data_IF_645650461056
#
_entry.id   IF_645650461056
#
_cell.length_a   1.000
_cell.length_b   1.000
_cell.length_c   1.000
_cell.angle_alpha   90.00
_cell.angle_beta   90.00
_cell.angle_gamma   90.00
#
_symmetry.space_group_name_H-M   'P 1'
#
loop_
_entity.id
_entity.type
_entity.pdbx_description
1 polymer ?
#
# COMPACT_ATOMS: atom_id res chain seq x y z
N UNK A 1 -3.96 -24.72 15.11
CA UNK A 1 -3.66 -23.01 15.92
C UNK A 1 -3.19 -22.09 14.48
N UNK A 2 -3.68 -20.84 14.51
CA UNK A 2 -3.16 -20.13 13.44
C UNK A 2 -1.84 -20.13 13.27
N UNK A 3 -1.21 -19.43 14.18
CA UNK A 3 0.19 -18.83 14.27
C UNK A 3 1.30 -20.28 13.93
N UNK A 4 0.97 -21.48 14.37
CA UNK A 4 1.51 -22.62 13.80
C UNK A 4 1.49 -22.92 12.72
N UNK A 5 0.32 -22.37 12.08
CA UNK A 5 0.28 -22.62 10.45
C UNK A 5 0.97 -21.63 9.91
N UNK A 6 1.05 -20.60 9.93
CA UNK A 6 1.88 -19.70 9.87
C UNK A 6 3.85 -19.63 9.51
N UNK A 7 3.89 -20.24 10.88
CA UNK A 7 5.42 -19.94 11.48
C UNK A 7 5.39 -21.95 10.49
N UNK A 8 4.70 -22.76 10.29
CA UNK A 8 4.69 -24.18 9.19
C UNK A 8 5.09 -23.65 7.66
N UNK A 9 4.31 -22.88 7.33
CA UNK A 9 4.50 -22.05 5.40
C UNK A 9 5.90 -21.17 5.73
N UNK A 10 5.82 -20.60 6.04
CA UNK A 10 7.46 -19.99 6.42
C UNK A 10 8.15 -21.12 6.68
N UNK A 11 8.45 -21.79 7.58
CA UNK A 11 9.81 -23.33 7.24
C UNK A 11 9.47 -23.33 6.19
N UNK A 12 8.46 -24.07 5.47
CA UNK A 12 8.46 -24.89 4.05
C UNK A 12 8.09 -24.02 3.02
N UNK A 13 8.87 -23.13 3.36
CA UNK A 13 9.13 -22.04 2.18
C UNK A 13 7.99 -21.82 1.38
N UNK A 14 6.87 -21.50 2.03
CA UNK A 14 5.60 -21.57 0.95
C UNK A 14 5.29 -19.88 0.46
N UNK A 15 5.88 -18.88 1.30
CA UNK A 15 6.44 -17.79 0.91
C UNK A 15 7.63 -17.46 0.37
N UNK A 16 8.12 -16.42 -0.86
CA UNK A 16 8.86 -16.04 -0.95
C UNK A 16 9.65 -14.86 -0.48
N UNK A 17 10.19 -14.52 0.39
CA UNK A 17 10.58 -12.82 0.58
C UNK A 17 11.64 -12.04 -0.77
N UNK A 18 11.40 -11.02 -0.96
CA UNK A 18 11.29 -9.94 -1.54
C UNK A 18 12.29 -8.48 -0.73
N UNK A 19 13.54 -8.82 -0.42
CA UNK A 19 14.02 -7.99 0.31
C UNK A 19 13.84 -6.38 -0.45
N UNK A 20 13.69 -5.43 0.63
CA UNK A 20 13.54 -3.90 -0.17
C UNK A 20 13.27 -4.12 -1.57
N UNK A 21 12.19 -4.19 -1.34
CA UNK A 21 11.68 -4.15 -2.67
C UNK A 21 9.58 -3.64 -2.54
N UNK A 22 9.37 -3.08 -4.12
CA UNK A 22 8.39 -2.63 -4.33
C UNK A 22 7.95 -3.41 -5.33
N UNK A 23 6.19 -4.00 -5.24
CA UNK A 23 5.80 -4.98 -6.65
C UNK A 23 4.99 -3.66 -6.63
N UNK A 24 4.55 -3.77 -8.33
CA UNK A 24 4.26 -2.72 -9.39
C UNK A 24 2.74 -3.64 -10.00
N UNK A 25 1.23 -3.60 -9.53
CA UNK A 25 0.36 -4.50 -10.11
C UNK A 25 -0.23 -4.27 -10.98
N UNK A 26 -0.43 -4.79 -11.76
CA UNK A 26 -1.98 -4.74 -12.88
C UNK A 26 -3.05 -5.43 -12.33
N UNK A 27 -3.97 -4.99 -11.78
CA UNK A 27 -5.28 -5.88 -11.57
C UNK A 27 -6.45 -5.48 -12.37
N UNK A 28 -6.97 -6.19 -13.10
CA UNK A 28 -7.64 -6.39 -13.80
C UNK A 28 -9.41 -7.06 -13.22
N UNK A 29 -10.36 -6.33 -13.34
CA UNK A 29 -11.67 -6.31 -12.37
C UNK A 29 -12.73 -7.37 -13.68
N UNK A 30 -13.29 -8.01 -12.86
CA UNK A 30 -14.45 -9.13 -13.83
C UNK A 30 -14.91 -7.83 -14.98
N UNK A 31 -15.17 -6.72 -14.83
CA UNK A 31 -15.57 -5.65 -15.89
C UNK A 31 -14.60 -5.33 -16.61
N UNK A 32 -13.56 -5.73 -16.74
CA UNK A 32 -12.66 -5.58 -17.76
C UNK A 32 -11.59 -4.13 -17.57
N UNK A 33 -12.08 -3.37 -16.43
CA UNK A 33 -11.48 -2.08 -15.83
C UNK A 33 -10.00 -2.57 -15.16
N UNK A 34 -8.79 -1.54 -14.92
CA UNK A 34 -7.57 -2.37 -14.81
C UNK A 34 -7.38 -1.53 -13.62
N UNK A 35 -7.13 -1.67 -12.81
CA UNK A 35 -6.49 -1.02 -11.34
C UNK A 35 -4.81 -1.21 -11.52
N UNK A 36 -4.39 0.29 -11.41
CA UNK A 36 -2.49 -0.17 -10.90
C UNK A 36 -2.09 0.10 -9.69
N UNK A 37 -1.11 -0.25 -9.65
CA UNK A 37 -1.01 0.01 -8.35
C UNK A 37 0.52 -0.03 -7.33
N UNK A 38 0.75 0.16 -6.01
CA UNK A 38 1.99 -0.49 -5.75
C UNK A 38 1.74 -1.76 -4.27
N UNK A 39 2.31 -2.43 -4.47
CA UNK A 39 2.41 -3.33 -3.10
C UNK A 39 3.86 -2.97 -2.19
N UNK A 40 3.78 -2.51 -1.17
CA UNK A 40 4.60 -2.38 -0.28
C UNK A 40 4.39 -2.03 1.09
N UNK A 41 5.69 -1.78 1.98
CA UNK A 41 5.41 -1.64 3.40
C UNK A 41 5.53 -0.19 3.90
N UNK A 42 4.38 0.30 4.50
CA UNK A 42 4.70 1.98 5.22
C UNK A 42 5.11 1.75 6.18
N UNK A 43 5.94 3.03 7.10
CA UNK A 43 6.46 2.84 8.80
C UNK A 43 5.02 3.72 9.02
N UNK A 44 4.83 2.85 10.16
CA UNK A 44 3.14 2.73 11.21
C UNK A 44 3.56 4.22 12.12
N UNK A 45 4.97 4.38 12.48
CA UNK A 45 5.14 6.04 12.87
C UNK A 45 4.49 7.01 11.97
N UNK A 46 4.38 6.49 10.84
CA UNK A 46 3.97 8.12 9.62
C UNK A 46 2.08 7.76 9.59
N UNK A 47 1.99 7.00 10.10
CA UNK A 47 0.08 6.56 10.45
C UNK A 47 -0.20 7.39 11.57
N UNK A 48 -1.18 7.67 11.90
CA UNK A 48 -2.39 8.56 12.29
C UNK A 48 -3.74 8.71 12.63
N UNK A 49 -4.56 7.93 12.98
CA UNK A 49 -5.85 8.02 12.63
C UNK A 49 -6.56 9.04 13.64
N UNK A 50 -6.18 10.03 14.46
CA UNK A 50 -6.29 10.86 15.23
C UNK A 50 -7.30 11.79 14.34
N UNK A 51 -8.63 12.30 14.62
CA UNK A 51 -9.04 13.69 13.70
C UNK A 51 -8.30 14.94 13.90
N UNK A 52 -7.67 15.30 12.85
CA UNK A 52 -7.40 16.47 12.49
C UNK A 52 -5.64 16.54 12.91
N UNK A 53 -5.12 15.18 12.56
CA UNK A 53 -3.56 14.87 12.59
C UNK A 53 -3.17 15.47 11.54
N UNK A 54 -1.69 15.80 11.73
CA UNK A 54 -0.63 16.18 10.90
C UNK A 54 0.33 14.92 9.84
N UNK A 55 -0.17 13.81 10.48
CA UNK A 55 0.61 12.50 9.75
C UNK A 55 0.55 12.58 8.78
N UNK A 56 1.34 11.82 7.80
CA UNK A 56 1.93 11.52 6.35
C UNK A 56 0.21 10.45 5.83
N UNK A 57 -0.09 9.56 6.55
CA UNK A 57 -0.44 8.44 6.56
C UNK A 57 -1.87 8.94 7.01
N UNK A 58 -3.32 9.25 7.12
CA UNK A 58 -4.46 9.50 7.51
C UNK A 58 -5.56 8.90 7.16
N UNK A 59 -6.12 8.27 7.98
CA UNK A 59 -7.67 7.81 8.60
C UNK A 59 -8.84 9.12 7.33
N UNK A 60 -9.66 8.01 6.66
CA UNK A 60 -10.20 8.67 6.09
C UNK A 60 -11.87 8.26 6.62
N UNK A 61 -11.87 7.50 7.84
CA UNK A 61 -13.41 7.45 8.22
C UNK A 61 -12.55 7.44 10.29
N UNK A 62 -13.81 7.80 10.71
CA UNK A 62 -13.24 7.98 12.10
C UNK A 62 -13.39 5.95 12.73
N UNK A 63 -12.18 5.85 13.81
CA UNK A 63 -11.85 4.52 14.46
C UNK A 63 -12.50 4.13 15.37
N UNK A 64 -12.81 3.14 15.44
CA UNK A 64 -14.19 2.27 16.35
C UNK A 64 -13.20 2.09 17.19
N UNK A 65 -12.67 2.74 18.53
CA UNK A 65 -11.46 1.72 19.19
C UNK A 65 -11.73 0.70 19.98
N UNK A 66 -13.03 -0.34 20.28
CA UNK A 66 -13.47 -0.73 20.98
C UNK A 66 -13.22 -2.13 19.86
N UNK A 67 -12.79 -1.72 18.74
CA UNK A 67 -12.72 -2.94 17.46
C UNK A 67 -11.20 -3.15 17.36
N UNK A 68 -10.02 -2.34 18.16
CA UNK A 68 -8.51 -2.63 18.12
C UNK A 68 -8.17 -3.51 19.25
N UNK A 69 -8.89 -3.78 20.25
CA UNK A 69 -8.26 -4.79 20.91
C UNK A 69 -8.48 -6.18 20.93
N UNK A 70 -9.49 -6.82 20.40
CA UNK A 70 -9.65 -7.79 19.43
C UNK A 70 -8.97 -8.53 18.61
N UNK A 71 -8.74 -7.35 18.04
CA UNK A 71 -8.00 -7.40 16.94
C UNK A 71 -6.37 -7.61 16.95
N UNK A 72 -5.68 -6.83 17.86
CA UNK A 72 -4.50 -6.99 18.26
C UNK A 72 -4.04 -8.57 19.22
N UNK A 73 -5.01 -8.69 20.16
CA UNK A 73 -5.18 -9.93 20.33
C UNK A 73 -4.86 -11.18 19.28
N UNK A 74 -5.32 -10.96 18.49
CA UNK A 74 -5.72 -12.15 17.65
C UNK A 74 -4.16 -12.04 16.92
N UNK A 75 -3.31 -10.61 16.18
CA UNK A 75 -2.44 -10.62 15.78
C UNK A 75 -1.42 -10.83 16.62
N UNK A 76 -1.43 -10.44 17.57
CA UNK A 76 -0.24 -10.79 18.67
C UNK A 76 0.58 -12.46 18.34
N UNK A 77 2.03 -12.09 18.09
CA UNK A 77 2.74 -13.26 18.18
C UNK A 77 2.31 -13.52 16.77
N UNK A 78 1.56 -13.25 15.72
CA UNK A 78 1.60 -13.78 14.25
C UNK A 78 2.90 -13.55 13.47
N UNK A 79 3.53 -14.85 13.11
CA UNK A 79 4.76 -14.50 12.19
C UNK A 79 4.93 -13.66 11.10
N UNK A 80 3.30 -13.76 10.39
CA UNK A 80 3.24 -13.32 9.51
C UNK A 80 2.01 -12.12 9.37
N UNK A 81 2.34 -11.16 8.65
CA UNK A 81 0.88 -9.93 8.33
C UNK A 81 0.13 -9.39 7.12
N UNK A 82 -0.75 -9.84 7.05
CA UNK A 82 -1.04 -9.44 5.57
C UNK A 82 -2.22 -8.74 5.23
N UNK A 83 -2.52 -7.64 6.11
CA UNK A 83 -3.37 -6.87 5.79
C UNK A 83 -3.16 -6.26 4.38
N UNK A 84 -5.29 -6.32 4.05
CA UNK A 84 -5.42 -6.12 2.76
C UNK A 84 -5.52 -3.97 3.28
N UNK A 85 -4.61 -3.13 2.80
CA UNK A 85 -5.13 -2.05 2.99
C UNK A 85 -4.51 -0.78 2.31
N UNK A 86 -5.82 -0.22 1.58
CA UNK A 86 -5.27 0.60 0.39
C UNK A 86 -5.51 1.85 0.62
N UNK A 87 -4.15 2.21 0.43
CA UNK A 87 -3.47 3.62 0.41
C UNK A 87 -3.77 4.45 -0.74
N UNK A 88 -4.21 5.43 -1.25
CA UNK A 88 -4.67 6.16 -1.75
C UNK A 88 -3.84 7.76 -2.04
N UNK A 89 -3.46 8.26 -3.37
CA UNK A 89 -2.43 9.13 -3.40
C UNK A 89 -3.29 10.39 -4.45
N UNK A 90 -2.88 12.00 -3.87
CA UNK A 90 -3.41 12.92 -5.18
C UNK A 90 -2.34 13.22 -5.95
N UNK A 91 -2.54 12.40 -7.14
CA UNK A 91 -1.06 12.39 -7.82
C UNK A 91 -1.79 13.15 -9.48
N UNK A 92 -1.85 14.34 -9.44
CA UNK A 92 -2.90 14.80 -11.00
C UNK A 92 -1.85 14.93 -11.90
N UNK A 93 -0.34 15.05 -11.81
CA UNK A 93 0.83 15.42 -13.03
C UNK A 93 0.60 13.83 -12.99
N UNK A 94 1.10 12.24 -12.50
CA UNK A 94 0.39 11.02 -12.84
C UNK A 94 1.97 10.73 -13.07
N UNK A 95 2.90 11.16 -11.39
CA UNK A 95 4.06 11.24 -11.41
C UNK A 95 4.23 9.56 -11.14
N UNK A 96 4.09 8.85 -10.43
CA UNK A 96 4.09 8.03 -9.55
C UNK A 96 4.01 6.65 -10.43
N UNK A 97 2.60 5.96 -10.79
CA UNK A 97 2.12 4.68 -11.06
C UNK A 97 2.28 4.78 -12.87
N UNK A 98 2.25 5.81 -13.47
CA UNK A 98 1.96 5.85 -14.78
C UNK A 98 3.51 5.88 -14.84
N UNK A 99 4.20 6.29 -14.72
CA UNK A 99 5.62 5.88 -15.36
C UNK A 99 6.22 4.64 -15.57
N UNK A 100 5.56 3.46 -14.25
CA UNK A 100 5.45 1.73 -13.81
C UNK A 100 4.97 1.31 -15.23
N UNK A 101 3.52 1.94 -15.26
CA UNK A 101 2.88 1.34 -16.67
C UNK A 101 3.36 1.29 -17.49
N UNK A 102 3.99 2.83 -18.31
CA UNK A 102 5.08 2.39 -19.09
C UNK A 102 5.87 1.43 -19.61
N UNK A 103 6.77 1.17 -18.45
CA UNK A 103 8.06 0.88 -17.84
C UNK A 103 7.53 -1.09 -17.90
N UNK A 104 6.47 -1.37 -17.40
CA UNK A 104 5.93 -3.09 -17.12
C UNK A 104 6.41 -4.16 -17.98
N UNK A 105 6.29 -4.10 -19.26
CA UNK A 105 7.09 -4.71 -20.20
C UNK A 105 8.88 -5.39 -19.89
N UNK A 106 9.21 -4.14 -19.50
CA UNK A 106 10.49 -4.38 -18.92
C UNK A 106 10.97 -4.86 -17.71
N UNK A 107 10.17 -5.25 -16.72
CA UNK A 107 10.20 -5.49 -15.73
C UNK A 107 10.27 -7.11 -15.40
N UNK A 108 10.40 -7.63 -14.48
CA UNK A 108 10.50 -9.17 -13.64
C UNK A 108 9.33 -9.51 -13.27
N UNK A 109 8.54 -10.27 -14.38
CA UNK A 109 7.38 -10.94 -13.67
C UNK A 109 7.54 -11.99 -12.56
N UNK A 110 6.78 -11.15 -11.51
CA UNK A 110 6.57 -12.06 -10.35
C UNK A 110 5.31 -13.65 -10.64
N UNK A 111 4.24 -12.67 -10.72
CA UNK A 111 2.99 -13.50 -11.22
C UNK A 111 2.17 -12.79 -12.02
N UNK A 112 1.29 -14.08 -12.86
CA UNK A 112 0.32 -13.37 -13.67
C UNK A 112 -0.45 -14.77 -14.08
N UNK A 113 -1.56 -14.24 -13.43
CA UNK A 113 -2.92 -15.92 -13.26
C UNK A 113 -4.47 -15.08 -12.77
N UNK A 114 -5.54 -15.89 -13.41
CA UNK A 114 -6.95 -15.62 -12.96
C UNK A 114 -6.66 -15.41 -11.54
N UNK A 115 -7.83 -14.33 -10.63
CA UNK A 115 -8.48 -14.72 -9.68
C UNK A 115 -9.26 -15.74 -9.35
N UNK A 116 -9.59 -16.17 -8.22
CA UNK A 116 -10.77 -17.49 -7.91
C UNK A 116 -11.85 -16.96 -8.52
N UNK A 117 -12.56 -17.40 -8.61
CA UNK A 117 -14.62 -17.16 -8.26
C UNK A 117 -15.11 -16.13 -9.82
N UNK A 118 -13.90 -16.28 -10.91
CA UNK A 118 -14.23 -15.07 -11.71
C UNK A 118 -13.88 -13.55 -11.29
N UNK A 119 -13.05 -13.15 -10.27
CA UNK A 119 -12.72 -11.93 -9.63
C UNK A 119 -11.51 -11.22 -10.36
N UNK A 120 -11.14 -12.27 -12.05
CA UNK A 120 -10.82 -11.03 -12.68
C UNK A 120 -9.24 -11.80 -12.84
N UNK A 121 -8.26 -10.68 -13.23
CA UNK A 121 -6.83 -11.22 -13.04
C UNK A 121 -5.98 -10.58 -12.53
N UNK A 122 -4.51 -10.82 -12.51
CA UNK A 122 -3.85 -10.11 -11.94
C UNK A 122 -2.24 -10.31 -12.38
N UNK A 123 -1.73 -9.49 -12.80
CA UNK A 123 -0.41 -8.96 -12.65
C UNK A 123 0.74 -8.42 -11.48
N UNK A 124 1.71 -8.92 -11.06
CA UNK A 124 2.59 -8.66 -9.88
C UNK A 124 3.95 -8.29 -10.82
N UNK A 125 4.93 -7.25 -11.09
CA UNK A 125 5.79 -6.80 -11.16
C UNK A 125 6.77 -6.34 -10.20
N UNK A 126 8.17 -7.10 -9.81
CA UNK A 126 9.12 -6.37 -8.91
C UNK A 126 10.09 -5.21 -9.81
N UNK A 127 9.83 -4.27 -8.94
CA UNK A 127 10.65 -2.68 -9.34
C UNK A 127 11.99 -3.47 -9.40
N UNK A 128 12.81 -2.23 -10.58
CA UNK A 128 14.19 -2.07 -10.42
C UNK A 128 14.38 -1.17 -9.38
N UNK A 129 15.88 -1.53 -8.75
CA UNK A 129 16.26 -0.46 -8.01
C UNK A 129 16.42 1.37 -8.06
N UNK A 130 16.55 1.36 -9.35
CA UNK A 130 15.96 2.71 -10.00
C UNK A 130 15.00 3.25 -9.74
N UNK A 131 13.94 2.46 -10.01
CA UNK A 131 12.63 2.20 -9.87
C UNK A 131 11.55 2.65 -8.82
N UNK A 132 12.32 2.39 -7.78
CA UNK A 132 12.07 2.26 -6.31
C UNK A 132 12.46 3.75 -5.67
N UNK A 133 13.31 3.87 -6.25
CA UNK A 133 14.41 5.29 -5.96
C UNK A 133 13.46 6.42 -6.54
N UNK A 134 13.07 6.07 -7.99
CA UNK A 134 12.42 7.10 -8.73
C UNK A 134 10.85 7.15 -7.83
N UNK A 135 10.13 6.39 -7.31
CA UNK A 135 9.40 6.05 -6.91
C UNK A 135 8.87 6.50 -5.34
N UNK A 136 10.12 6.68 -4.91
CA UNK A 136 10.48 7.69 -3.93
C UNK A 136 10.56 8.96 -3.63
N UNK A 137 11.29 9.59 -4.77
CA UNK A 137 11.58 10.90 -5.20
C UNK A 137 10.16 11.51 -5.66
N UNK A 138 8.97 10.68 -6.16
CA UNK A 138 8.17 10.78 -7.02
C UNK A 138 7.08 11.13 -5.73
N UNK A 139 6.99 10.38 -4.68
CA UNK A 139 6.17 10.74 -3.49
C UNK A 139 6.38 11.69 -2.96
N UNK A 140 7.78 12.37 -2.07
CA UNK A 140 8.38 13.06 -1.86
C UNK A 140 8.05 14.49 -2.51
N UNK A 141 8.10 14.08 -3.58
CA UNK A 141 7.54 15.75 -4.80
C UNK A 141 6.07 15.51 -4.22
N UNK A 142 5.02 15.22 -3.78
CA UNK A 142 3.61 15.29 -3.57
C UNK A 142 3.54 16.11 -2.00
N UNK A 143 4.81 15.95 -1.30
CA UNK A 143 4.29 16.22 0.14
C UNK A 143 5.33 17.75 0.50
N UNK A 144 5.36 18.10 -0.82
CA UNK A 144 6.32 19.40 -0.80
C UNK A 144 5.19 20.57 -0.94
N UNK A 145 5.82 22.11 0.15
CA UNK A 145 4.66 22.94 -0.50
C UNK A 145 4.18 23.87 -1.07
N UNK A 146 5.07 23.69 -2.28
CA UNK A 146 4.39 24.00 -4.01
C UNK A 146 3.39 23.15 -4.31
N UNK A 147 3.37 21.72 -4.49
CA UNK A 147 2.38 20.79 -4.52
C UNK A 147 1.37 20.34 -3.49
N UNK A 148 1.20 20.91 -2.35
CA UNK A 148 0.18 21.69 -1.87
C UNK A 148 -0.60 22.46 -1.91
N UNK A 149 0.45 23.61 -2.04
CA UNK A 149 -0.13 25.10 -2.97
C UNK A 149 -0.43 24.92 -4.25
N UNK A 150 -0.05 24.19 -5.26
CA UNK A 150 -1.15 23.69 -6.44
C UNK A 150 -1.86 23.37 -6.57
N UNK A 151 -2.04 21.93 -5.71
CA UNK A 151 -3.23 20.98 -5.06
C UNK A 151 -4.58 21.51 -4.47
N UNK A 152 -3.85 22.31 -3.46
CA UNK A 152 -4.77 23.01 -2.70
C UNK A 152 -4.67 24.35 -2.45
N UNK A 153 -4.25 25.19 -2.83
CA UNK A 153 -4.00 26.58 -2.50
C UNK A 153 -3.59 26.72 -0.69
N UNK A 154 -2.87 25.58 -0.34
CA UNK A 154 -2.48 26.06 1.30
C UNK A 154 -1.13 25.73 1.08
N UNK A 155 -0.48 26.41 2.01
CA UNK A 155 1.05 26.26 2.61
C UNK A 155 1.05 25.96 3.81
N UNK A 156 2.20 25.70 4.00
CA UNK A 156 2.93 25.98 5.66
C UNK A 156 2.04 25.02 6.38
N UNK A 157 1.08 23.93 5.56
CA UNK A 157 0.20 23.23 6.40
C UNK A 157 1.37 21.37 6.50
N UNK A 158 0.80 20.56 7.54
CA UNK A 158 1.40 19.35 6.74
C UNK A 158 1.09 18.80 6.29
N UNK A 159 1.66 18.04 5.22
CA UNK A 159 1.55 17.48 4.09
C UNK A 159 0.08 16.29 4.32
N UNK A 160 -0.67 15.97 3.51
CA UNK A 160 -0.96 14.86 3.62
C UNK A 160 -0.47 14.14 2.09
N UNK A 161 0.39 12.61 2.37
CA UNK A 161 0.43 11.98 1.48
C UNK A 161 -0.37 10.68 1.08
N UNK A 162 -1.08 9.89 2.19
CA UNK A 162 -1.35 8.94 1.87
C UNK A 162 -2.82 9.11 2.57
N UNK A 163 -4.23 8.63 1.99
CA UNK A 163 -5.51 8.85 2.49
C UNK A 163 -5.98 7.47 2.48
N UNK A 164 -6.04 6.58 3.81
CA UNK A 164 -6.64 5.10 3.95
C UNK A 164 -7.99 5.35 2.93
N UNK A 165 -8.03 4.59 2.14
CA UNK A 165 -9.12 4.87 1.30
C UNK A 165 -10.12 3.36 1.85
N UNK A 166 -9.44 1.68 2.19
CA UNK A 166 -9.84 0.54 2.73
C UNK A 166 -8.59 0.37 3.90
N UNK A 167 -9.39 -0.40 4.99
CA UNK A 167 -8.30 -0.92 5.99
C UNK A 167 -8.09 -0.33 6.77
N UNK A 168 -8.77 0.80 7.15
CA UNK A 168 -8.25 1.98 8.55
C UNK A 168 -7.96 1.32 10.12
N UNK A 169 -9.38 0.27 10.32
CA UNK A 169 -9.26 -0.38 11.22
C UNK A 169 -7.93 -1.45 11.32
N UNK A 170 -7.65 -2.11 10.26
CA UNK A 170 -6.33 -3.42 10.28
C UNK A 170 -5.35 -1.76 10.36
N UNK A 171 -4.98 -0.92 10.19
CA UNK A 171 -3.64 -0.09 10.03
C UNK A 171 -3.78 0.46 11.39
N UNK A 172 -4.84 0.69 11.92
CA UNK A 172 -4.75 1.08 13.23
C UNK A 172 -4.58 0.52 14.46
N UNK A 173 -4.63 -0.83 13.80
CA UNK A 173 -4.28 -2.46 14.61
C UNK A 173 -2.45 -3.04 14.79
N UNK A 174 -2.43 -2.58 13.38
CA UNK A 174 -0.30 -2.41 13.74
C UNK A 174 0.16 -2.16 14.25
#
# INVERSE_FOLDING_TARGET
>A
DINASMDKYLTEGVFQVLPESLVYIERQQSDGRIRHGLIGMVDLDAYDFTPGSGALIRATEGTVLDRIPPRARVRRNAPIELPHVMLLIDDPDKTVIEPLTAASGEMETLYDFDLMQNGGHIRGYKLTDRQVDAVADALEGLTSDEAMQKKYGVSGVAPLLFAVGDGNHSLATA
#
